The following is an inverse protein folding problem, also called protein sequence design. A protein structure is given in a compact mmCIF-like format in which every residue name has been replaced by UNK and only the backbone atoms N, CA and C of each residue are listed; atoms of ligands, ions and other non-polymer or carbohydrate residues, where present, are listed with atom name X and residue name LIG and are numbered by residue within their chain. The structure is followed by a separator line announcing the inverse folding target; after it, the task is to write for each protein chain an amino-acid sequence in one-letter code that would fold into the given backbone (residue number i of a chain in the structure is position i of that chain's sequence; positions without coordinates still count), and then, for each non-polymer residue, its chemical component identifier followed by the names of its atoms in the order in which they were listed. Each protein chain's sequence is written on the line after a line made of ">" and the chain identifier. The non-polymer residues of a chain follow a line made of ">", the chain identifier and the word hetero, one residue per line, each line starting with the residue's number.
data_IF_862699472528
#
_entry.id   IF_862699472528
#
_cell.length_a   1.000
_cell.length_b   1.000
_cell.length_c   1.000
_cell.angle_alpha   90.00
_cell.angle_beta   90.00
_cell.angle_gamma   90.00
#
_symmetry.space_group_name_H-M   'P 1'
#
loop_
_entity.id
_entity.type
_entity.pdbx_description
1 polymer ?
#
# COMPACT_ATOMS: atom_id res chain seq x y z
N UNK A 1 20.12 16.82 0.03
CA UNK A 1 18.82 15.90 0.46
C UNK A 1 17.58 16.73 0.20
N UNK A 2 16.40 16.35 0.19
CA UNK A 2 15.27 17.14 0.34
C UNK A 2 14.68 17.00 1.73
N UNK A 3 13.98 18.27 1.74
CA UNK A 3 13.84 18.55 3.29
C UNK A 3 11.81 19.41 2.55
N UNK A 4 10.91 18.59 3.45
CA UNK A 4 9.54 18.54 3.03
C UNK A 4 9.15 18.73 4.42
N UNK A 5 9.36 19.51 5.69
CA UNK A 5 9.39 19.48 6.74
C UNK A 5 8.67 21.45 6.69
N UNK A 6 8.88 21.88 5.77
CA UNK A 6 7.94 23.22 5.93
C UNK A 6 6.78 23.40 4.60
N UNK A 7 5.71 23.72 5.08
CA UNK A 7 4.53 23.21 4.16
C UNK A 7 5.01 24.51 2.92
N UNK A 8 4.13 23.49 1.92
CA UNK A 8 4.56 24.54 0.64
C UNK A 8 6.03 24.89 -0.14
N UNK A 9 7.22 24.29 0.79
CA UNK A 9 8.25 24.35 0.20
C UNK A 9 9.13 23.17 0.78
N UNK A 10 9.62 23.14 -0.46
CA UNK A 10 10.72 21.96 -0.72
C UNK A 10 12.34 22.07 -0.44
N UNK A 11 13.11 22.36 0.38
CA UNK A 11 14.17 22.78 0.65
C UNK A 11 15.54 21.69 0.51
N UNK A 12 16.34 22.22 -0.65
CA UNK A 12 17.63 21.24 -1.15
C UNK A 12 18.72 21.82 -0.29
N UNK A 13 19.34 21.01 0.31
CA UNK A 13 20.93 20.88 0.65
C UNK A 13 21.74 20.20 1.26
N UNK A 14 22.95 20.26 1.31
CA UNK A 14 23.91 19.22 1.85
C UNK A 14 23.57 18.56 3.66
N UNK A 15 23.72 17.19 3.78
CA UNK A 15 23.10 16.62 4.66
C UNK A 15 23.93 17.23 5.89
N UNK A 16 24.04 17.52 6.61
CA UNK A 16 24.43 17.72 7.90
C UNK A 16 24.25 16.95 8.78
N UNK A 17 25.00 15.62 9.20
CA UNK A 17 24.51 14.43 9.72
C UNK A 17 24.40 13.37 9.92
N UNK A 18 23.41 12.56 10.14
CA UNK A 18 23.23 11.31 10.05
C UNK A 18 22.07 11.19 9.26
N UNK A 19 22.13 10.05 8.16
CA UNK A 19 20.62 10.03 7.35
C UNK A 19 20.94 8.27 7.42
N UNK A 20 19.93 7.75 8.08
CA UNK A 20 20.03 5.94 7.98
C UNK A 20 18.77 5.34 7.28
N UNK A 21 19.11 4.41 7.10
CA UNK A 21 17.73 3.69 6.83
C UNK A 21 18.03 1.94 7.16
N UNK A 22 17.61 1.26 8.39
CA UNK A 22 17.49 -0.04 8.61
C UNK A 22 16.50 -1.24 8.41
N UNK A 23 16.14 -1.43 7.55
CA UNK A 23 15.12 -2.92 7.18
C UNK A 23 15.64 -4.36 7.49
N UNK A 24 14.32 -4.80 8.23
CA UNK A 24 14.17 -6.45 8.18
C UNK A 24 13.20 -6.89 7.14
N UNK A 25 13.31 -7.89 6.68
CA UNK A 25 12.35 -8.48 5.93
C UNK A 25 12.55 -10.00 5.84
N UNK A 26 11.28 -10.20 6.57
CA UNK A 26 11.27 -12.39 6.47
C UNK A 26 10.04 -12.90 5.04
N UNK A 27 10.17 -13.83 4.55
CA UNK A 27 9.32 -14.62 3.74
C UNK A 27 9.12 -15.78 4.03
N UNK A 28 8.17 -16.08 3.92
CA UNK A 28 7.85 -17.94 4.53
C UNK A 28 6.60 -18.31 3.63
N UNK A 29 6.87 -19.42 2.60
CA UNK A 29 5.91 -19.80 1.60
C UNK A 29 5.81 -21.38 2.96
N UNK A 30 4.22 -21.95 2.18
CA UNK A 30 4.36 -23.29 2.95
C UNK A 30 2.98 -23.42 2.00
N UNK A 31 3.12 -25.05 1.11
CA UNK A 31 1.82 -25.90 0.98
C UNK A 31 1.45 -26.83 1.76
N UNK A 32 0.35 -26.04 2.62
CA UNK A 32 -0.43 -26.43 3.22
C UNK A 32 -0.71 -28.19 2.98
N UNK A 33 -1.48 -28.34 1.77
CA UNK A 33 -1.72 -29.52 0.73
C UNK A 33 -2.24 -29.03 -0.44
N UNK A 34 -2.04 -30.44 -1.49
CA UNK A 34 -2.21 -30.38 -2.63
C UNK A 34 -3.03 -29.30 -3.26
N UNK A 35 -3.64 -28.57 -2.45
CA UNK A 35 -4.79 -27.21 -3.05
C UNK A 35 -4.29 -26.26 -2.30
N UNK A 36 -3.44 -26.06 -1.38
CA UNK A 36 -3.62 -24.47 -0.78
C UNK A 36 -2.08 -24.50 -0.46
N UNK A 37 -1.73 -23.40 -0.77
CA UNK A 37 -0.89 -22.81 -0.88
C UNK A 37 -0.94 -21.12 0.53
N UNK A 38 0.22 -20.94 0.76
CA UNK A 38 0.24 -19.67 1.71
C UNK A 38 1.83 -19.12 1.74
N UNK A 39 1.47 -17.99 1.72
CA UNK A 39 2.14 -16.67 1.56
C UNK A 39 2.16 -15.88 2.51
N UNK A 40 3.53 -15.89 3.42
CA UNK A 40 3.44 -14.45 4.54
C UNK A 40 4.91 -14.05 4.23
N UNK A 41 4.82 -12.57 4.09
CA UNK A 41 5.75 -11.48 4.83
C UNK A 41 5.52 -10.39 5.36
N UNK A 42 6.67 -10.42 5.95
CA UNK A 42 6.51 -9.27 7.08
C UNK A 42 8.01 -8.44 6.74
N UNK A 43 7.92 -6.69 6.59
CA UNK A 43 8.89 -5.98 6.60
C UNK A 43 9.17 -4.97 7.56
N UNK A 44 9.82 -4.94 8.67
CA UNK A 44 10.11 -3.60 9.05
C UNK A 44 10.98 -2.65 8.75
N UNK A 45 10.73 -1.12 8.68
CA UNK A 45 11.69 -0.40 8.62
C UNK A 45 12.22 0.67 9.43
N UNK A 46 13.26 1.50 9.85
CA UNK A 46 13.28 2.39 10.33
C UNK A 46 14.44 3.43 9.93
N UNK A 47 13.65 4.12 9.20
CA UNK A 47 14.76 5.23 8.42
C UNK A 47 13.91 6.95 9.41
N UNK A 48 15.93 7.22 9.41
CA UNK A 48 15.77 8.37 10.11
C UNK A 48 16.93 9.62 9.52
N UNK A 49 16.73 10.91 9.27
CA UNK A 49 17.23 12.29 9.15
C UNK A 49 17.52 12.71 10.13
N UNK A 50 19.07 13.15 10.05
CA UNK A 50 18.74 14.79 10.87
C UNK A 50 18.50 15.41 9.91
N UNK A 51 17.52 16.65 9.89
CA UNK A 51 17.04 17.75 9.40
C UNK A 51 17.68 18.88 10.08
N UNK A 52 18.17 20.10 8.99
CA UNK A 52 18.53 21.13 9.77
C UNK A 52 17.91 21.85 10.61
N UNK A 53 16.65 22.06 10.78
CA UNK A 53 16.13 23.09 11.64
C UNK A 53 15.38 22.26 12.49
N UNK A 54 14.80 20.77 12.52
CA UNK A 54 14.09 20.06 13.00
C UNK A 54 14.53 18.61 13.60
N UNK A 55 16.37 18.79 13.35
CA UNK A 55 16.37 17.53 14.42
C UNK A 55 16.14 16.45 13.50
N UNK A 56 16.75 15.06 14.47
CA UNK A 56 16.22 13.80 13.89
C UNK A 56 14.87 13.21 13.96
N UNK A 57 14.70 13.16 12.70
CA UNK A 57 13.14 12.52 12.37
C UNK A 57 13.21 11.31 12.08
N UNK A 58 11.97 10.59 11.85
CA UNK A 58 11.86 9.50 10.96
C UNK A 58 11.32 9.92 9.38
N UNK A 59 11.83 9.10 8.28
CA UNK A 59 11.54 9.74 7.07
C UNK A 59 9.89 10.04 6.83
N UNK A 60 9.39 11.38 6.24
CA UNK A 60 8.08 10.70 6.21
C UNK A 60 7.63 9.90 5.01
N UNK A 61 6.25 9.33 5.12
CA UNK A 61 5.60 8.61 3.99
C UNK A 61 6.62 7.48 4.01
N UNK A 62 7.04 7.05 5.31
CA UNK A 62 7.89 5.30 5.21
C UNK A 62 7.40 4.89 6.81
N UNK A 63 6.12 3.76 5.93
CA UNK A 63 6.01 3.04 6.72
C UNK A 63 6.89 2.20 7.89
N UNK A 64 6.43 2.13 9.43
CA UNK A 64 7.26 1.30 10.31
C UNK A 64 7.38 -0.13 9.85
N UNK A 65 6.35 -0.62 9.98
CA UNK A 65 6.27 -2.01 9.31
C UNK A 65 5.07 -2.39 8.16
N UNK A 66 5.27 -3.66 7.44
CA UNK A 66 4.26 -4.17 6.57
C UNK A 66 4.06 -5.44 6.94
N UNK A 67 2.85 -5.76 6.51
CA UNK A 67 2.75 -7.50 6.45
C UNK A 67 1.86 -7.70 5.19
N UNK A 68 1.99 -9.00 4.74
CA UNK A 68 1.44 -8.97 4.15
C UNK A 68 1.05 -10.82 3.99
N UNK A 69 0.02 -11.28 3.56
CA UNK A 69 -0.91 -12.63 3.72
C UNK A 69 -1.59 -13.00 2.66
N UNK A 70 -1.14 -14.17 2.05
CA UNK A 70 -1.79 -14.62 0.88
C UNK A 70 -1.93 -16.14 1.13
N UNK A 71 -3.60 -16.70 0.48
CA UNK A 71 -4.12 -18.13 0.57
C UNK A 71 -4.27 -18.39 -0.81
N UNK A 72 -3.63 -18.81 -1.57
CA UNK A 72 -4.06 -19.65 -2.78
C UNK A 72 -4.81 -20.87 -2.73
N UNK A 73 -6.32 -21.17 -2.65
CA UNK A 73 -6.63 -22.40 -3.48
C UNK A 73 -6.60 -23.02 -4.59
N UNK A 74 -6.46 -24.22 -4.97
CA UNK A 74 -6.32 -24.69 -6.32
C UNK A 74 -7.34 -26.11 -5.92
N UNK A 75 -8.39 -25.67 -6.39
CA UNK A 75 -9.23 -26.82 -6.50
C UNK A 75 -8.81 -28.23 -6.94
N UNK A 76 -9.32 -29.24 -6.95
CA UNK A 76 -9.10 -30.52 -7.73
C UNK A 76 -9.55 -30.72 -9.20
N UNK A 77 -8.43 -30.32 -9.90
CA UNK A 77 -8.87 -30.71 -11.32
C UNK A 77 -9.68 -32.27 -12.05
N UNK A 78 -10.55 -31.66 -12.60
CA UNK A 78 -11.26 -33.14 -13.29
C UNK A 78 -10.54 -33.33 -14.55
N UNK A 79 -10.98 -35.02 -14.94
CA UNK A 79 -10.56 -35.05 -16.41
C UNK A 79 -10.49 -34.34 -17.61
N UNK A 80 -11.35 -33.28 -17.81
CA UNK A 80 -11.51 -32.41 -18.57
C UNK A 80 -10.60 -30.90 -18.35
N UNK A 81 -9.64 -31.18 -17.50
CA UNK A 81 -8.93 -29.79 -17.13
C UNK A 81 -9.63 -28.78 -16.60
N UNK A 82 -10.73 -28.59 -15.73
CA UNK A 82 -11.46 -28.05 -15.57
C UNK A 82 -11.46 -28.18 -13.82
N UNK A 83 -11.11 -26.70 -12.87
CA UNK A 83 -11.26 -26.02 -11.81
C UNK A 83 -11.68 -24.96 -11.21
N UNK A 84 -11.27 -24.86 -10.18
CA UNK A 84 -12.14 -23.42 -9.32
C UNK A 84 -10.62 -23.12 -8.64
N UNK A 85 -10.00 -21.90 -8.64
CA UNK A 85 -9.12 -21.18 -8.00
C UNK A 85 -9.80 -20.30 -7.18
N UNK A 86 -9.21 -20.16 -6.44
CA UNK A 86 -9.67 -18.86 -5.54
C UNK A 86 -8.78 -18.12 -4.58
N UNK A 87 -8.21 -17.15 -4.68
CA UNK A 87 -6.93 -15.86 -4.10
C UNK A 87 -7.63 -15.19 -3.38
N UNK A 88 -7.14 -15.22 -1.89
CA UNK A 88 -7.19 -14.38 -1.12
C UNK A 88 -5.96 -13.54 -0.49
N UNK A 89 -5.88 -11.91 -0.69
CA UNK A 89 -4.46 -11.37 -0.11
C UNK A 89 -5.12 -10.64 0.83
N UNK A 90 -4.08 -10.67 2.25
CA UNK A 90 -4.56 -9.56 3.14
C UNK A 90 -3.30 -8.31 3.29
N UNK A 91 -3.21 -7.51 2.57
CA UNK A 91 -2.25 -5.99 2.86
C UNK A 91 -2.40 -5.47 4.28
N UNK A 92 -1.33 -5.50 5.12
CA UNK A 92 -1.12 -4.42 5.98
C UNK A 92 -0.13 -3.44 6.40
N UNK A 93 -0.39 -2.32 5.79
CA UNK A 93 0.61 -0.95 6.13
C UNK A 93 0.45 -0.23 7.47
N UNK A 94 1.77 -0.22 8.17
CA UNK A 94 1.90 0.25 9.56
C UNK A 94 1.58 1.99 8.66
N UNK A 95 1.50 2.63 10.40
CA UNK A 95 1.46 3.91 10.73
C UNK A 95 2.55 4.27 10.12
N UNK A 96 2.74 5.52 9.13
CA UNK A 96 4.07 6.35 8.80
C UNK A 96 4.23 8.08 9.15
N UNK A 97 4.79 8.73 9.27
CA UNK A 97 5.21 10.06 9.48
C UNK A 97 4.66 10.82 8.45
N UNK A 98 3.79 11.84 8.54
CA UNK A 98 3.31 12.60 7.18
C UNK A 98 4.52 14.22 7.57
N UNK A 99 4.96 14.48 6.35
CA UNK A 99 5.62 15.97 6.93
C UNK A 99 5.03 16.68 7.91
N UNK A 100 5.61 17.77 8.37
CA UNK A 100 5.13 18.86 9.50
C UNK A 100 4.07 19.44 8.94
N UNK A 101 2.93 19.97 8.95
CA UNK A 101 1.81 21.35 8.49
C UNK A 101 1.61 22.00 9.46
N UNK A 102 2.33 21.99 10.77
CA UNK A 102 2.40 23.10 11.83
C UNK A 102 1.81 24.56 11.61
N UNK A 103 2.56 25.02 10.79
CA UNK A 103 2.76 26.64 9.44
C UNK A 103 1.21 26.80 9.29
N UNK A 104 0.29 25.87 8.80
CA UNK A 104 -0.65 25.73 8.06
C UNK A 104 -1.73 26.07 8.93
N UNK A 105 -2.74 27.14 8.70
CA UNK A 105 -3.98 27.34 9.39
C UNK A 105 -4.70 26.06 9.72
N UNK A 106 -5.29 25.87 11.12
CA UNK A 106 -5.97 24.52 11.21
C UNK A 106 -6.68 23.85 10.40
N UNK A 107 -7.45 24.26 9.73
CA UNK A 107 -8.37 23.62 8.45
C UNK A 107 -7.58 22.89 7.84
N UNK A 108 -6.27 23.50 7.26
CA UNK A 108 -5.13 22.74 6.27
C UNK A 108 -3.95 21.83 6.73
N UNK A 109 -4.52 21.29 8.13
CA UNK A 109 -3.36 20.41 8.96
C UNK A 109 -3.88 19.06 8.77
N UNK A 110 -3.19 17.95 8.18
CA UNK A 110 -3.11 16.71 8.78
C UNK A 110 -3.11 16.19 9.90
N UNK A 111 -2.97 15.06 10.69
CA UNK A 111 -2.37 14.41 11.92
C UNK A 111 -0.76 14.01 10.80
N UNK A 112 0.13 14.52 11.75
CA UNK A 112 1.58 14.11 11.71
C UNK A 112 1.35 12.64 11.85
N UNK A 113 0.61 11.62 11.85
CA UNK A 113 0.94 10.35 12.01
C UNK A 113 -0.35 9.90 10.91
N UNK A 114 -0.06 9.51 9.81
CA UNK A 114 -1.16 8.02 8.87
C UNK A 114 -1.98 7.19 10.01
N UNK A 115 -3.21 7.33 9.31
CA UNK A 115 -3.68 5.65 9.79
C UNK A 115 -3.38 4.67 9.52
N UNK A 116 -3.42 3.27 10.17
CA UNK A 116 -3.14 2.09 9.53
C UNK A 116 -4.25 1.68 8.15
N UNK A 117 -3.60 0.96 7.40
CA UNK A 117 -3.92 0.47 6.20
C UNK A 117 -4.13 -1.20 5.91
N UNK A 118 -5.96 -1.51 5.61
CA UNK A 118 -5.85 -3.01 6.00
C UNK A 118 -6.68 -3.21 4.96
N UNK A 119 -5.82 -4.02 3.57
CA UNK A 119 -6.39 -4.13 2.46
C UNK A 119 -6.75 -5.68 2.01
N UNK A 120 -8.02 -6.01 2.09
CA UNK A 120 -8.18 -7.41 1.51
C UNK A 120 -8.43 -7.12 -0.16
N UNK A 121 -7.92 -8.09 -0.86
CA UNK A 121 -8.12 -8.03 -2.29
C UNK A 121 -8.73 -9.84 -2.35
N UNK A 122 -9.79 -10.17 -3.20
CA UNK A 122 -10.01 -11.25 -3.66
C UNK A 122 -9.89 -11.96 -5.05
N UNK A 123 -10.03 -12.50 -5.72
CA UNK A 123 -10.40 -13.61 -7.15
C UNK A 123 -10.35 -14.83 -6.69
N UNK A 124 -11.80 -15.03 -7.73
CA UNK A 124 -11.89 -16.30 -7.82
C UNK A 124 -11.74 -16.46 -9.99
N UNK A 125 -11.43 -17.80 -10.25
CA UNK A 125 -11.08 -18.03 -11.16
C UNK A 125 -11.41 -19.34 -11.65
N UNK A 126 -12.39 -19.15 -12.45
CA UNK A 126 -12.80 -20.96 -13.41
C UNK A 126 -11.76 -21.48 -14.10
N UNK A 127 -11.40 -22.35 -14.13
CA UNK A 127 -10.86 -22.82 -15.46
C UNK A 127 -11.59 -23.94 -16.28
N UNK A 128 -11.93 -23.43 -17.42
CA UNK A 128 -12.42 -24.87 -18.19
C UNK A 128 -11.69 -25.46 -19.25
N UNK A 129 -10.54 -24.89 -19.59
CA UNK A 129 -9.56 -26.33 -19.82
C UNK A 129 -8.23 -25.68 -20.27
N UNK A 130 -7.03 -25.90 -20.61
CA UNK A 130 -6.01 -25.60 -20.56
C UNK A 130 -5.64 -23.98 -21.37
N UNK A 131 -6.77 -23.65 -21.92
CA UNK A 131 -6.91 -22.88 -23.15
C UNK A 131 -7.71 -21.63 -22.43
N UNK A 132 -8.39 -21.78 -22.02
CA UNK A 132 -9.69 -20.86 -21.20
C UNK A 132 -9.97 -21.00 -20.11
N UNK A 133 -9.90 -19.79 -19.54
CA UNK A 133 -10.16 -19.22 -17.97
C UNK A 133 -10.87 -17.82 -18.13
N UNK A 134 -12.00 -17.65 -16.84
CA UNK A 134 -12.55 -16.56 -16.94
C UNK A 134 -12.33 -16.29 -15.19
N UNK A 135 -12.28 -14.83 -15.20
CA UNK A 135 -12.30 -14.39 -13.20
C UNK A 135 -12.81 -13.31 -13.56
N UNK A 136 -13.17 -13.31 -11.73
CA UNK A 136 -13.61 -12.40 -11.17
C UNK A 136 -12.78 -11.85 -9.83
N UNK A 137 -12.82 -10.50 -10.07
CA UNK A 137 -11.91 -10.16 -8.21
C UNK A 137 -12.34 -8.73 -8.17
N UNK A 138 -12.05 -8.84 -6.52
CA UNK A 138 -12.84 -7.48 -6.03
C UNK A 138 -11.28 -7.25 -5.83
N UNK A 139 -10.66 -6.00 -5.16
CA UNK A 139 -9.55 -5.44 -4.60
C UNK A 139 -10.27 -4.34 -3.67
N UNK A 140 -9.66 -3.82 -2.51
CA UNK A 140 -9.77 -3.44 -1.73
C UNK A 140 -11.48 -3.97 -1.24
N UNK A 141 -11.51 -5.18 -0.62
CA UNK A 141 -13.09 -5.75 -0.14
C UNK A 141 -13.35 -4.61 1.24
N UNK A 142 -12.61 -4.20 1.81
CA UNK A 142 -12.50 -3.67 3.10
C UNK A 142 -13.12 -1.77 2.69
N UNK A 143 -13.38 -1.96 1.40
CA UNK A 143 -13.73 0.05 0.80
C UNK A 143 -13.31 0.65 1.56
N UNK A 144 -11.88 0.56 2.06
CA UNK A 144 -10.81 1.64 2.51
C UNK A 144 -10.77 3.14 1.89
N UNK A 145 -10.75 4.33 2.17
CA UNK A 145 -10.55 4.83 1.32
C UNK A 145 -9.91 6.45 2.57
N UNK A 146 -8.24 6.39 1.65
CA UNK A 146 -7.81 8.03 2.71
C UNK A 146 -8.54 8.73 2.71
N UNK A 147 -8.48 9.65 3.97
CA UNK A 147 -9.50 10.71 4.18
C UNK A 147 -8.43 11.67 3.87
N UNK A 148 -9.23 13.19 3.51
CA UNK A 148 -8.25 14.27 3.52
C UNK A 148 -7.08 14.14 2.21
N UNK A 149 -7.63 13.10 0.99
CA UNK A 149 -6.39 13.04 0.28
C UNK A 149 -5.57 14.46 -0.35
N UNK A 150 -6.21 15.69 -0.56
CA UNK A 150 -6.06 16.96 -1.13
C UNK A 150 -6.22 18.02 -0.34
N UNK A 151 -5.73 18.72 0.24
CA UNK A 151 -5.86 19.90 1.17
C UNK A 151 -6.00 21.00 0.48
N UNK A 152 -7.20 22.02 0.60
CA UNK A 152 -7.35 23.20 -0.20
C UNK A 152 -8.08 22.69 -1.32
N UNK A 153 -8.75 21.55 -1.62
CA UNK A 153 -8.99 21.31 -3.34
C UNK A 153 -10.05 21.80 -3.38
N UNK A 154 -10.77 23.32 -3.23
CA UNK A 154 -11.10 23.85 -3.49
C UNK A 154 -10.85 25.03 -4.05
N UNK A 155 -9.02 25.51 -3.49
CA UNK A 155 -8.37 26.21 -3.91
C UNK A 155 -7.44 25.64 -4.59
N UNK A 156 -7.29 25.26 -5.58
CA UNK A 156 -6.35 24.66 -6.11
C UNK A 156 -4.85 25.56 -6.51
N UNK A 157 -4.99 26.62 -6.19
CA UNK A 157 -4.14 27.27 -6.65
C UNK A 157 -3.35 28.49 -5.80
N UNK A 158 -4.10 27.97 -4.58
CA UNK A 158 -4.30 28.37 -3.46
C UNK A 158 -2.62 28.44 -2.55
N UNK A 159 -2.83 29.47 -1.22
CA UNK A 159 -1.10 28.73 -0.96
C UNK A 159 -0.85 27.32 -0.02
N UNK A 160 -2.28 27.16 -0.01
CA UNK A 160 -2.00 25.81 1.06
C UNK A 160 -2.69 24.71 0.14
N UNK A 161 -2.80 24.33 -0.90
CA UNK A 161 -3.00 23.88 -2.02
C UNK A 161 -2.18 22.24 -1.87
N UNK A 162 -2.60 21.01 -1.34
CA UNK A 162 -1.59 19.98 -1.28
C UNK A 162 -2.47 18.87 -1.68
N UNK A 163 -1.31 18.09 -2.88
CA UNK A 163 -1.95 16.50 -3.25
C UNK A 163 -1.02 15.53 -3.03
N UNK A 164 0.54 16.00 -2.48
CA UNK A 164 1.82 15.42 -2.01
C UNK A 164 1.11 14.52 -1.04
N UNK A 165 0.16 13.75 0.45
CA UNK A 165 0.27 12.96 1.02
C UNK A 165 -0.61 12.00 1.05
N UNK A 166 -0.70 11.62 -0.35
CA UNK A 166 -1.33 10.02 -0.39
C UNK A 166 -0.77 9.09 -0.43
N UNK A 167 -1.25 8.26 0.94
CA UNK A 167 -0.62 7.30 1.60
C UNK A 167 -1.51 5.67 1.48
N UNK A 168 -2.54 6.36 0.73
CA UNK A 168 -3.50 5.19 1.32
C UNK A 168 -4.57 5.08 -0.55
N UNK A 169 -5.26 4.34 -0.86
CA UNK A 169 -6.35 4.06 -1.47
C UNK A 169 -7.21 5.05 -1.78
N UNK A 170 -7.03 6.12 -2.76
CA UNK A 170 -8.66 7.38 -2.82
C UNK A 170 -9.30 6.88 -3.40
N UNK A 171 -9.28 5.79 -3.75
CA UNK A 171 -10.80 4.95 -4.87
C UNK A 171 -11.02 3.67 -3.84
N UNK A 172 -12.22 3.54 -3.76
CA UNK A 172 -12.71 2.55 -2.55
C UNK A 172 -12.82 1.33 -3.35
N UNK A 173 -13.59 0.35 -2.94
CA UNK A 173 -13.43 -1.13 -3.76
C UNK A 173 -13.88 -1.14 -4.93
N UNK A 174 -13.17 -1.99 -5.75
CA UNK A 174 -13.17 -2.09 -7.71
C UNK A 174 -13.02 -3.24 -7.63
N UNK A 175 -14.38 -4.04 -8.71
CA UNK A 175 -14.35 -5.33 -8.90
C UNK A 175 -13.99 -5.52 -10.53
N UNK A 176 -13.80 -6.60 -11.20
CA UNK A 176 -12.92 -6.45 -12.10
C UNK A 176 -13.40 -7.96 -12.70
N UNK A 177 -13.96 -8.08 -14.05
CA UNK A 177 -13.86 -9.19 -14.52
C UNK A 177 -13.15 -9.43 -16.09
N UNK A 178 -12.49 -10.49 -15.98
CA UNK A 178 -11.44 -10.76 -16.82
C UNK A 178 -11.56 -12.08 -17.87
N UNK A 179 -11.00 -12.36 -19.05
CA UNK A 179 -10.63 -13.76 -19.23
C UNK A 179 -9.19 -14.05 -19.92
N UNK A 180 -8.53 -14.94 -19.83
CA UNK A 180 -7.69 -15.77 -20.39
C UNK A 180 -7.56 -16.41 -21.19
N UNK A 181 -7.27 -16.40 -22.46
CA UNK A 181 -7.37 -17.51 -23.83
C UNK A 181 -5.70 -17.78 -24.20
N UNK A 182 -5.55 -19.00 -24.28
CA UNK A 182 -3.68 -19.31 -24.56
C UNK A 182 -3.76 -19.71 -26.05
N UNK A 183 -3.25 -19.16 -26.75
CA UNK A 183 -3.19 -19.75 -28.15
C UNK A 183 -1.77 -20.89 -28.24
N UNK A 184 -1.82 -21.85 -28.47
CA UNK A 184 -0.99 -22.81 -28.53
C UNK A 184 -0.48 -22.94 -30.03
#
# INVERSE_FOLDING_TARGET
>A
MADWETPTQINFYNLIGKSFSNSFQAQFSYTLSNSIDLLFAYKNTVAKTDYVAHGRLKNPLTPSDRFFFNVAYNGPTNDKGKNWKYDLTFNHVGKQRLPSMETNPSEYQLSEISERLNLINTQITRVFNDSFQIYLGVENLTNYRQKNTILAADDPFGDYFDATNIYGPIFGRMSYLGLRYYIN
#
